data_IF_328553979123
#
_entry.id   IF_328553979123
#
_cell.length_a   1.000
_cell.length_b   1.000
_cell.length_c   1.000
_cell.angle_alpha   90.00
_cell.angle_beta   90.00
_cell.angle_gamma   90.00
#
_symmetry.space_group_name_H-M   'P 1'
#
loop_
_entity.id
_entity.type
_entity.pdbx_description
1 polymer ?
#
# COMPACT_ATOMS: atom_id res chain seq x y z
N UNK A 1 -8.12 -22.91 -14.77
CA UNK A 1 -6.45 -22.46 -14.41
C UNK A 1 -6.06 -20.97 -14.72
N UNK A 2 -5.38 -20.57 -13.80
CA UNK A 2 -5.03 -19.35 -13.47
C UNK A 2 -3.34 -19.27 -13.73
N UNK A 3 -3.18 -18.13 -14.77
CA UNK A 3 -1.69 -17.26 -14.86
C UNK A 3 -1.49 -16.23 -14.13
N UNK A 4 -0.03 -16.63 -13.65
CA UNK A 4 0.55 -15.73 -12.33
C UNK A 4 1.67 -14.86 -13.09
N UNK A 5 1.70 -13.42 -13.19
CA UNK A 5 2.70 -12.93 -13.21
C UNK A 5 3.25 -12.06 -11.87
N UNK A 6 4.54 -11.86 -11.84
CA UNK A 6 5.10 -11.44 -11.04
C UNK A 6 5.59 -10.10 -11.36
N UNK A 7 5.46 -9.10 -10.65
CA UNK A 7 5.96 -7.67 -9.73
C UNK A 7 7.00 -7.91 -8.84
N UNK A 8 8.51 -7.60 -9.51
CA UNK A 8 9.57 -7.75 -8.05
C UNK A 8 10.56 -6.58 -8.63
N UNK A 9 10.50 -5.48 -7.57
CA UNK A 9 11.13 -4.40 -7.42
C UNK A 9 13.11 -4.43 -7.80
N UNK A 10 13.25 -4.10 -8.50
CA UNK A 10 14.94 -3.67 -9.04
C UNK A 10 15.69 -3.56 -7.83
N UNK A 11 15.39 -2.78 -7.13
CA UNK A 11 15.47 -2.00 -5.50
C UNK A 11 15.52 -3.39 -4.35
N UNK A 12 15.08 -4.50 -4.92
CA UNK A 12 15.08 -5.72 -3.78
C UNK A 12 16.51 -5.93 -3.82
N UNK A 13 17.60 -6.13 -2.43
CA UNK A 13 18.46 -6.32 -2.68
C UNK A 13 18.87 -7.59 -2.10
N UNK A 14 17.57 -8.43 -1.39
CA UNK A 14 17.66 -10.21 -1.57
C UNK A 14 17.03 -10.74 -2.45
N UNK A 15 17.88 -12.29 -2.37
CA UNK A 15 17.53 -12.91 -3.76
C UNK A 15 15.96 -13.59 -3.48
N UNK A 16 15.41 -13.36 -4.69
CA UNK A 16 14.20 -13.24 -4.49
C UNK A 16 13.62 -15.14 -5.45
N UNK A 17 13.36 -15.74 -4.53
CA UNK A 17 13.34 -17.03 -4.76
C UNK A 17 12.18 -16.56 -6.11
N UNK A 18 12.27 -17.86 -7.31
CA UNK A 18 11.07 -18.43 -8.25
C UNK A 18 9.91 -18.33 -7.42
N UNK A 19 8.60 -17.62 -8.37
CA UNK A 19 7.05 -17.91 -7.83
C UNK A 19 6.89 -18.95 -7.30
N UNK A 20 7.36 -19.94 -7.82
CA UNK A 20 6.78 -21.90 -7.86
C UNK A 20 7.77 -22.12 -6.97
N UNK A 21 8.77 -21.91 -6.50
CA UNK A 21 9.45 -22.20 -5.51
C UNK A 21 9.05 -21.38 -3.34
N UNK A 22 7.97 -20.59 -4.12
CA UNK A 22 7.22 -20.11 -2.79
C UNK A 22 6.35 -20.70 -2.14
N UNK A 23 6.65 -21.02 -0.69
CA UNK A 23 5.55 -21.78 0.26
C UNK A 23 4.33 -21.12 -0.12
N UNK A 24 4.15 -19.76 0.28
CA UNK A 24 2.90 -19.06 0.18
C UNK A 24 2.57 -19.24 -1.18
N UNK A 25 2.99 -19.26 -2.53
CA UNK A 25 2.16 -19.84 -3.59
C UNK A 25 1.92 -21.33 -3.21
N UNK A 26 2.74 -22.06 -2.92
CA UNK A 26 2.41 -23.60 -3.32
C UNK A 26 1.40 -23.93 -2.04
N UNK A 27 1.12 -23.27 -1.29
CA UNK A 27 0.35 -23.36 0.08
C UNK A 27 -1.57 -22.69 -0.81
N UNK A 28 -1.16 -21.99 -1.38
CA UNK A 28 -2.44 -21.35 -2.20
C UNK A 28 -2.98 -22.70 -3.25
N UNK A 29 -1.66 -23.00 -4.37
CA UNK A 29 -2.18 -23.99 -5.31
C UNK A 29 -2.60 -25.42 -4.29
N UNK A 30 -2.56 -25.85 -3.31
CA UNK A 30 -2.96 -26.58 -2.53
C UNK A 30 -4.21 -26.34 -1.95
N UNK A 31 -4.32 -25.24 -1.51
CA UNK A 31 -6.07 -25.03 -1.11
C UNK A 31 -6.82 -24.74 -2.41
N UNK A 32 -6.70 -23.97 -3.41
CA UNK A 32 -6.77 -23.95 -5.13
C UNK A 32 -7.48 -25.51 -5.38
N UNK A 33 -6.59 -26.73 -5.22
CA UNK A 33 -6.50 -28.04 -5.61
C UNK A 33 -6.15 -27.67 -7.41
N UNK A 34 -5.37 -26.69 -7.72
CA UNK A 34 -5.05 -26.47 -9.19
C UNK A 34 -4.02 -26.11 -8.91
N UNK A 35 -2.55 -25.95 -10.04
CA UNK A 35 -1.29 -24.82 -9.89
C UNK A 35 -1.76 -23.59 -10.82
N UNK A 36 -0.46 -23.02 -10.70
CA UNK A 36 -0.46 -21.92 -11.33
C UNK A 36 0.18 -22.00 -12.79
N UNK A 37 -0.46 -21.69 -13.97
CA UNK A 37 0.56 -21.06 -15.18
C UNK A 37 1.43 -19.94 -14.37
N UNK A 38 2.99 -20.39 -14.78
CA UNK A 38 3.46 -18.75 -14.85
C UNK A 38 3.70 -18.28 -15.91
N UNK A 39 3.49 -16.74 -15.94
CA UNK A 39 2.92 -15.56 -17.13
C UNK A 39 4.86 -15.28 -17.16
N UNK A 40 4.59 -14.63 -18.76
CA UNK A 40 6.23 -14.03 -18.87
C UNK A 40 6.45 -12.58 -17.92
N UNK A 41 8.05 -12.33 -18.04
CA UNK A 41 8.25 -11.33 -17.19
C UNK A 41 7.67 -9.98 -17.64
N UNK A 42 7.45 -10.39 -19.11
CA UNK A 42 7.57 -8.94 -20.23
C UNK A 42 6.24 -8.63 -20.00
N UNK A 43 5.29 -9.64 -19.30
CA UNK A 43 3.82 -9.20 -19.66
C UNK A 43 3.04 -9.45 -21.11
N UNK A 44 4.44 -9.95 -22.00
CA UNK A 44 3.64 -10.09 -23.37
C UNK A 44 2.03 -10.97 -23.29
N UNK A 45 1.90 -11.42 -22.67
CA UNK A 45 0.99 -13.29 -22.79
C UNK A 45 -0.39 -12.56 -21.95
N UNK A 46 -0.10 -11.49 -21.35
CA UNK A 46 -1.65 -10.92 -20.37
C UNK A 46 -2.61 -10.81 -21.54
N UNK A 47 -3.23 -11.39 -21.35
CA UNK A 47 -4.56 -11.62 -22.39
C UNK A 47 -5.84 -11.73 -21.96
N UNK A 48 -6.75 -11.50 -22.40
CA UNK A 48 -8.63 -11.72 -22.35
C UNK A 48 -8.75 -13.26 -22.06
N UNK A 49 -7.91 -14.11 -22.77
CA UNK A 49 -8.28 -15.46 -22.65
C UNK A 49 -7.60 -16.42 -21.40
N UNK A 50 -7.11 -15.90 -20.24
CA UNK A 50 -6.52 -16.29 -19.35
C UNK A 50 -7.29 -15.49 -17.91
N UNK A 51 -7.10 -16.24 -17.24
CA UNK A 51 -7.79 -15.85 -15.46
C UNK A 51 -6.08 -15.25 -14.69
N UNK A 52 -6.16 -14.08 -15.48
CA UNK A 52 -4.64 -13.14 -14.89
C UNK A 52 -4.73 -12.77 -13.25
N UNK A 53 -3.58 -13.23 -12.31
CA UNK A 53 -3.27 -12.79 -11.15
C UNK A 53 -1.86 -11.90 -11.64
N UNK A 54 -1.66 -10.78 -10.84
CA UNK A 54 -0.12 -9.65 -10.88
C UNK A 54 -0.08 -10.42 -9.35
N UNK A 55 1.21 -11.00 -9.42
CA UNK A 55 1.70 -10.98 -7.77
C UNK A 55 3.03 -10.01 -7.35
N UNK A 56 1.93 -9.43 -6.77
CA UNK A 56 3.29 -8.44 -6.03
C UNK A 56 3.94 -8.94 -4.97
N UNK A 57 4.66 -8.98 -5.24
CA UNK A 57 5.97 -9.19 -4.54
C UNK A 57 6.46 -8.40 -3.51
N UNK A 58 6.78 -7.25 -3.90
CA UNK A 58 7.63 -6.31 -3.19
C UNK A 58 7.08 -4.87 -3.59
N UNK A 59 7.42 -4.02 -2.55
CA UNK A 59 7.12 -2.48 -3.06
C UNK A 59 8.09 -1.72 -3.99
N UNK A 60 7.95 -0.37 -4.40
CA UNK A 60 8.57 -0.10 -5.46
C UNK A 60 8.19 -0.77 -6.78
N UNK A 61 7.15 -1.09 -7.09
CA UNK A 61 6.63 -2.00 -7.65
C UNK A 61 5.58 -1.62 -8.75
N UNK A 62 5.23 -0.45 -8.31
CA UNK A 62 4.16 0.61 -8.87
C UNK A 62 4.25 1.26 -10.18
N UNK A 63 5.74 2.34 -10.21
CA UNK A 63 6.26 2.67 -11.44
C UNK A 63 6.72 1.59 -12.45
N UNK A 64 6.34 0.37 -12.36
CA UNK A 64 6.69 -0.83 -12.87
C UNK A 64 5.95 -1.39 -13.53
N UNK A 65 4.33 -1.75 -12.59
CA UNK A 65 3.39 -1.95 -13.26
C UNK A 65 2.74 -0.61 -13.99
N UNK A 66 2.82 0.82 -14.05
CA UNK A 66 2.48 1.87 -14.96
C UNK A 66 3.29 1.71 -15.98
N UNK A 67 4.05 1.32 -16.30
CA UNK A 67 5.03 1.17 -17.50
C UNK A 67 4.55 -0.23 -18.39
N UNK A 68 4.12 -0.70 -18.24
CA UNK A 68 3.90 -2.35 -18.74
C UNK A 68 2.43 -1.92 -18.96
N UNK A 69 1.91 -1.53 -18.06
CA UNK A 69 -0.07 -1.71 -18.41
C UNK A 69 -0.47 0.21 -18.75
N UNK A 70 0.37 1.05 -19.01
CA UNK A 70 0.35 2.51 -19.65
C UNK A 70 0.82 2.32 -20.32
N UNK A 71 0.56 3.53 -21.57
CA UNK A 71 1.11 4.10 -22.89
C UNK A 71 0.09 5.24 -23.25
N UNK A 72 1.18 6.11 -23.76
CA UNK A 72 0.51 7.47 -23.76
C UNK A 72 -0.47 8.29 -22.48
N UNK A 73 -0.06 7.76 -21.17
CA UNK A 73 -0.91 8.41 -20.34
C UNK A 73 -2.21 7.57 -20.23
N UNK A 74 -2.51 6.31 -20.53
CA UNK A 74 -3.70 5.90 -21.00
C UNK A 74 -3.34 3.98 -20.49
N UNK A 75 -4.16 3.54 -19.79
CA UNK A 75 -4.33 2.64 -19.45
C UNK A 75 -4.55 1.53 -20.60
N UNK A 76 -3.56 0.52 -20.56
CA UNK A 76 -3.52 -0.71 -22.19
C UNK A 76 -3.90 -1.51 -21.06
N UNK A 77 -4.90 -1.88 -20.60
CA UNK A 77 -5.40 -3.04 -20.13
C UNK A 77 -6.84 -3.93 -21.19
N UNK A 78 -6.62 -5.09 -21.49
CA UNK A 78 -7.35 -5.86 -22.35
C UNK A 78 -9.03 -5.22 -21.70
N UNK A 79 -10.12 -4.53 -22.35
CA UNK A 79 -11.05 -3.85 -21.64
C UNK A 79 -12.17 -5.50 -21.33
N UNK A 80 -12.47 -4.55 -20.26
CA UNK A 80 -13.08 -5.55 -19.15
C UNK A 80 -13.02 -6.71 -18.56
N UNK A 81 -11.47 -6.54 -18.26
CA UNK A 81 -11.18 -7.52 -17.32
C UNK A 81 -10.32 -6.66 -16.16
N UNK A 82 -10.84 -7.41 -14.72
CA UNK A 82 -10.45 -7.01 -14.05
C UNK A 82 -8.83 -7.36 -13.68
N UNK A 83 -8.48 -6.30 -12.86
CA UNK A 83 -6.91 -6.58 -12.27
C UNK A 83 -6.80 -6.88 -10.74
N UNK A 84 -6.24 -8.43 -10.85
CA UNK A 84 -6.47 -9.08 -9.55
C UNK A 84 -4.62 -8.96 -9.28
N UNK A 85 -4.72 -8.15 -8.11
CA UNK A 85 -3.57 -7.91 -7.22
C UNK A 85 -3.32 -9.30 -5.96
N UNK A 86 -2.61 -9.83 -6.26
CA UNK A 86 -2.08 -11.08 -5.07
C UNK A 86 -1.01 -10.52 -4.02
N UNK A 87 -0.81 -10.25 -2.97
CA UNK A 87 -0.05 -9.72 -2.08
C UNK A 87 0.29 -11.01 -1.20
N UNK A 88 1.87 -11.27 -0.79
CA UNK A 88 2.03 -11.79 0.20
C UNK A 88 2.22 -11.58 1.45
N UNK A 89 1.96 -10.09 1.88
CA UNK A 89 1.91 -9.51 3.30
C UNK A 89 3.24 -8.95 3.66
N UNK A 90 4.51 -9.48 2.92
CA UNK A 90 5.69 -9.25 3.12
C UNK A 90 5.94 -8.00 2.24
N UNK A 91 8.02 -7.59 2.83
CA UNK A 91 8.55 -6.65 1.40
C UNK A 91 7.33 -5.63 0.98
N UNK A 92 6.43 -5.04 1.82
CA UNK A 92 5.57 -3.93 1.46
C UNK A 92 4.53 -4.38 0.03
N UNK A 93 4.71 -5.36 -0.23
CA UNK A 93 3.44 -5.76 -1.71
C UNK A 93 2.15 -5.27 -1.13
N UNK A 94 1.55 -5.40 -0.19
CA UNK A 94 0.14 -4.96 0.18
C UNK A 94 0.07 -3.36 -0.14
N UNK A 95 1.21 -2.81 0.69
CA UNK A 95 1.30 -1.21 -0.21
C UNK A 95 1.60 -0.88 -1.57
N UNK A 96 2.00 -1.49 -2.11
CA UNK A 96 1.75 -1.30 -3.36
C UNK A 96 1.09 -1.74 -4.03
N UNK A 97 0.26 -2.94 -3.63
CA UNK A 97 -1.07 -2.99 -4.38
C UNK A 97 -2.13 -2.55 -4.45
N UNK A 98 -2.25 -1.51 -2.54
CA UNK A 98 -3.07 -0.58 -2.75
C UNK A 98 -2.95 0.70 -3.72
N UNK A 99 -1.88 1.49 -3.88
CA UNK A 99 -1.40 2.25 -4.62
C UNK A 99 -2.03 2.20 -6.14
N UNK A 100 -1.57 0.48 -6.55
CA UNK A 100 -1.73 0.44 -7.45
C UNK A 100 -3.40 0.04 -7.89
N UNK A 101 -3.83 -0.51 -6.89
CA UNK A 101 -5.28 -0.27 -6.92
C UNK A 101 -6.37 1.06 -6.60
N UNK A 102 -5.71 2.11 -6.35
CA UNK A 102 -5.70 3.26 -6.09
C UNK A 102 -5.78 3.93 -7.72
N UNK A 103 -4.63 3.91 -8.45
CA UNK A 103 -4.34 4.25 -9.75
C UNK A 103 -5.42 3.76 -10.48
N UNK A 104 -5.84 2.41 -10.47
CA UNK A 104 -7.36 1.90 -11.25
C UNK A 104 -7.99 2.37 -11.06
N UNK A 105 -8.62 2.49 -9.71
CA UNK A 105 -9.69 3.30 -9.42
C UNK A 105 -10.14 4.78 -10.00
N UNK A 106 -8.67 5.54 -9.69
CA UNK A 106 -9.18 6.88 -10.60
C UNK A 106 -8.91 6.87 -11.69
N UNK A 107 -8.58 5.89 -12.57
CA UNK A 107 -8.59 5.28 -14.11
C UNK A 107 -10.41 4.72 -14.29
N UNK A 108 -11.38 4.49 -13.15
CA UNK A 108 -12.42 3.65 -13.34
C UNK A 108 -11.87 2.09 -13.67
N UNK A 109 -10.91 1.77 -13.58
CA UNK A 109 -10.47 0.49 -14.28
C UNK A 109 -11.16 -0.22 -12.61
N UNK A 110 -11.85 -1.82 -13.17
CA UNK A 110 -12.40 -3.07 -11.84
C UNK A 110 -11.11 -3.31 -11.79
N UNK A 111 -10.68 -3.40 -10.58
CA UNK A 111 -8.97 -4.21 -9.90
C UNK A 111 -9.86 -4.95 -8.36
N UNK A 112 -9.04 -5.55 -7.80
CA UNK A 112 -9.33 -6.55 -6.21
C UNK A 112 -7.76 -6.60 -6.20
N UNK A 113 -7.32 -6.94 -4.60
CA UNK A 113 -6.35 -7.17 -3.89
C UNK A 113 -6.28 -8.42 -2.96
N UNK A 114 -5.81 -9.44 -3.52
CA UNK A 114 -6.32 -11.17 -3.31
C UNK A 114 -5.04 -10.49 -1.97
N UNK A 115 -5.49 -10.73 -0.82
CA UNK A 115 -4.61 -10.59 0.52
C UNK A 115 -5.33 -11.13 1.67
N UNK A 116 -4.65 -12.46 2.58
CA UNK A 116 -4.85 -13.21 3.33
C UNK A 116 -4.22 -14.61 3.71
N UNK A 117 -4.88 -15.66 4.43
CA UNK A 117 -4.62 -16.81 3.63
C UNK A 117 -4.67 -17.37 2.86
N UNK A 118 -4.09 -18.63 2.69
CA UNK A 118 -4.00 -19.44 1.46
C UNK A 118 -5.34 -19.66 1.22
N UNK A 119 -6.00 -20.00 1.94
CA UNK A 119 -7.67 -20.90 1.65
C UNK A 119 -8.62 -19.65 1.79
N UNK A 120 -8.17 -18.17 1.87
CA UNK A 120 -9.06 -17.38 1.48
C UNK A 120 -8.97 -16.70 0.21
N UNK A 121 -7.43 -17.05 -0.30
CA UNK A 121 -7.22 -16.46 -1.37
C UNK A 121 -8.00 -17.79 -2.16
N UNK A 122 -7.48 -18.48 -2.12
CA UNK A 122 -8.31 -20.21 -3.24
C UNK A 122 -9.92 -19.99 -3.32
N UNK A 123 -10.71 -19.60 -1.97
CA UNK A 123 -12.08 -18.91 -2.05
C UNK A 123 -12.32 -17.89 -2.87
N UNK A 124 -11.85 -16.95 -2.55
CA UNK A 124 -12.30 -16.02 -3.57
C UNK A 124 -11.47 -15.81 -4.97
N UNK A 125 -10.73 -16.98 -5.01
CA UNK A 125 -10.11 -17.24 -6.55
C UNK A 125 -11.38 -18.08 -7.28
N UNK A 126 -11.95 -18.66 -6.46
CA UNK A 126 -12.95 -19.71 -7.21
C UNK A 126 -14.52 -19.05 -7.35
N UNK A 127 -14.65 -18.23 -6.73
CA UNK A 127 -15.74 -17.32 -6.15
C UNK A 127 -15.76 -16.35 -7.90
N UNK A 128 -14.85 -16.29 -8.53
CA UNK A 128 -14.56 -15.64 -9.21
C UNK A 128 -14.50 -13.77 -9.04
N UNK A 129 -14.54 -12.79 -10.02
CA UNK A 129 -14.22 -11.18 -9.50
C UNK A 129 -15.80 -10.77 -9.10
N UNK A 130 -16.22 -10.78 -7.69
CA UNK A 130 -16.59 -9.85 -7.83
C UNK A 130 -16.76 -8.26 -7.81
N UNK A 131 -17.16 -7.50 -9.04
CA UNK A 131 -17.20 -5.75 -9.12
C UNK A 131 -18.17 -5.48 -7.56
N UNK A 132 -17.20 -4.96 -6.95
CA UNK A 132 -17.72 -4.04 -5.59
C UNK A 132 -18.74 -5.31 -4.63
N UNK A 133 -18.60 -6.06 -3.68
CA UNK A 133 -19.46 -6.40 -3.32
C UNK A 133 -20.03 -5.48 -2.25
N UNK A 134 -21.38 -4.79 -2.26
CA UNK A 134 -22.47 -4.12 -1.52
C UNK A 134 -21.99 -3.95 -0.25
N UNK A 135 -20.64 -3.28 -0.03
CA UNK A 135 -19.95 -3.18 1.90
C UNK A 135 -21.08 -2.53 2.34
N UNK A 136 -21.08 -3.22 3.42
CA UNK A 136 -22.42 -3.21 4.32
C UNK A 136 -22.08 -2.07 5.74
N UNK A 137 -20.88 -1.14 4.67
CA UNK A 137 -20.16 -0.42 5.54
C UNK A 137 -21.26 0.93 5.64
N UNK A 138 -21.22 1.47 6.80
CA UNK A 138 -22.67 2.67 6.62
C UNK A 138 -21.95 3.88 5.88
N UNK A 139 -22.55 4.43 4.56
CA UNK A 139 -22.46 5.85 4.40
C UNK A 139 -22.26 6.62 4.86
N UNK A 140 -20.81 7.33 5.37
CA UNK A 140 -20.41 8.29 6.45
C UNK A 140 -20.13 9.72 5.23
N UNK A 141 -21.35 10.18 5.64
CA UNK A 141 -21.07 11.86 5.31
C UNK A 141 -19.47 12.04 5.55
N UNK A 142 -18.23 11.77 4.57
CA UNK A 142 -17.32 12.24 5.46
C UNK A 142 -16.98 13.43 5.15
N UNK A 143 -17.52 14.67 3.88
CA UNK A 143 -17.77 15.90 3.76
C UNK A 143 -17.86 16.93 5.20
N UNK A 144 -18.15 16.14 5.53
CA UNK A 144 -19.30 16.38 7.46
C UNK A 144 -18.25 16.45 8.38
N UNK A 145 -17.86 15.32 8.16
CA UNK A 145 -17.12 14.77 9.59
C UNK A 145 -15.41 15.26 9.94
N UNK A 146 -15.28 15.67 8.81
CA UNK A 146 -13.45 16.09 8.37
C UNK A 146 -13.85 17.77 7.89
N UNK A 147 -15.02 18.58 7.92
CA UNK A 147 -15.10 20.08 7.10
C UNK A 147 -14.29 20.51 8.47
N UNK A 148 -13.43 21.14 7.73
CA UNK A 148 -12.61 22.53 9.00
C UNK A 148 -11.40 21.89 9.12
N UNK A 149 -11.05 20.57 9.40
CA UNK A 149 -10.00 19.80 10.20
C UNK A 149 -8.49 20.63 8.67
N UNK A 150 -7.62 20.40 9.35
CA UNK A 150 -6.03 20.57 8.78
C UNK A 150 -5.55 19.44 8.62
N UNK A 151 -4.84 18.91 7.25
CA UNK A 151 -3.96 17.69 7.23
C UNK A 151 -2.70 18.53 6.89
N UNK A 152 -1.77 18.15 8.07
CA UNK A 152 -0.13 18.55 7.43
C UNK A 152 0.41 17.48 6.57
N UNK A 153 0.85 17.69 5.48
CA UNK A 153 1.90 16.80 4.40
C UNK A 153 3.27 17.04 4.73
N UNK A 154 3.97 16.10 5.49
CA UNK A 154 5.38 16.87 6.13
C UNK A 154 6.52 15.85 4.74
N UNK A 155 6.87 16.42 4.12
CA UNK A 155 7.36 16.13 3.06
C UNK A 155 6.69 15.82 2.06
N UNK A 156 7.60 14.86 0.88
CA UNK A 156 6.83 14.43 -0.21
C UNK A 156 6.26 13.55 -0.04
N UNK A 157 5.69 12.97 -0.92
CA UNK A 157 5.44 11.43 -1.56
C UNK A 157 6.47 10.87 -2.41
N UNK A 158 6.93 9.83 -2.16
CA UNK A 158 7.97 9.36 -3.31
C UNK A 158 7.64 9.50 -4.68
N UNK A 159 8.84 9.74 -5.54
CA UNK A 159 8.36 9.36 -7.17
C UNK A 159 7.70 8.11 -7.84
N UNK A 160 8.10 7.07 -7.16
CA UNK A 160 7.34 6.06 -7.72
C UNK A 160 5.82 5.66 -7.31
N UNK A 161 5.69 6.35 -6.46
CA UNK A 161 4.13 6.45 -5.90
C UNK A 161 2.66 6.92 -7.30
N UNK A 162 2.13 6.45 -7.52
CA UNK A 162 1.38 6.48 -8.80
C UNK A 162 -0.29 6.99 -8.81
N UNK A 163 -0.29 7.41 -7.48
CA UNK A 163 -1.55 7.07 -7.21
C UNK A 163 -1.82 8.43 -5.87
N UNK A 164 -0.72 8.33 -5.22
CA UNK A 164 -0.70 9.46 -4.01
C UNK A 164 -0.36 10.63 -4.45
N UNK A 165 -0.38 11.41 -4.90
CA UNK A 165 -0.02 12.06 -5.55
C UNK A 165 -2.07 13.24 -5.31
N UNK A 166 -2.00 13.47 -4.61
CA UNK A 166 -3.78 14.28 -4.27
C UNK A 166 -3.90 15.60 -4.73
N UNK A 167 -4.74 16.06 -5.31
CA UNK A 167 -5.46 17.31 -5.86
C UNK A 167 -5.95 17.77 -4.47
N UNK A 168 -4.94 19.05 -3.89
CA UNK A 168 -5.72 19.68 -2.32
C UNK A 168 -6.90 20.26 -2.50
N UNK A 169 -7.07 20.92 -4.06
CA UNK A 169 -8.56 21.41 -4.23
C UNK A 169 -9.54 20.80 -4.14
N UNK A 170 -9.35 19.02 -4.86
CA UNK A 170 -10.16 18.07 -4.73
C UNK A 170 -10.83 18.23 -3.49
N UNK A 171 -9.46 17.52 -2.87
CA UNK A 171 -9.63 17.01 -1.30
C UNK A 171 -10.57 18.00 -0.33
N UNK A 172 -10.61 19.24 -0.64
CA UNK A 172 -11.33 20.12 0.11
C UNK A 172 -12.54 20.50 -0.36
N UNK A 173 -12.41 20.25 -1.41
CA UNK A 173 -13.83 20.40 -2.52
C UNK A 173 -14.93 18.91 -1.98
N UNK A 174 -14.20 18.24 -1.98
CA UNK A 174 -14.97 16.91 -1.39
C UNK A 174 -15.04 16.27 -0.05
N UNK A 175 -14.29 17.11 0.60
CA UNK A 175 -13.78 16.09 1.93
C UNK A 175 -13.93 17.95 3.27
N UNK A 176 -13.93 18.63 2.45
CA UNK A 176 -13.94 19.45 3.36
C UNK A 176 -12.75 20.12 4.35
N UNK A 177 -11.28 18.71 4.14
CA UNK A 177 -10.46 19.36 4.62
C UNK A 177 -9.29 20.13 3.91
N UNK A 178 -8.59 20.80 4.64
CA UNK A 178 -7.00 21.57 4.58
C UNK A 178 -6.31 20.57 4.24
N UNK A 179 -5.42 20.75 3.33
CA UNK A 179 -4.05 19.71 3.16
C UNK A 179 -3.29 21.20 2.96
N UNK A 180 -2.08 21.02 3.84
CA UNK A 180 -0.82 21.82 4.04
C UNK A 180 0.39 21.58 3.96
N UNK A 181 1.06 21.42 2.90
CA UNK A 181 2.40 21.03 3.15
C UNK A 181 3.63 21.73 4.25
N UNK A 182 4.38 20.90 4.47
CA UNK A 182 5.40 21.32 6.27
C UNK A 182 6.34 20.83 5.58
N UNK A 183 7.66 21.74 5.26
CA UNK A 183 8.93 21.36 4.90
C UNK A 183 9.38 20.41 6.09
N UNK A 184 10.34 19.21 5.33
CA UNK A 184 10.78 18.04 6.23
C UNK A 184 11.23 18.84 7.47
N UNK A 185 12.52 19.60 6.98
CA UNK A 185 13.37 20.47 7.42
C UNK A 185 12.90 20.95 8.70
N UNK A 186 11.74 21.75 8.17
CA UNK A 186 11.02 22.36 9.82
C UNK A 186 11.03 21.08 11.08
N UNK A 187 10.38 20.38 10.43
CA UNK A 187 10.34 18.67 11.58
C UNK A 187 11.55 18.74 11.86
N UNK A 188 12.72 18.33 11.33
CA UNK A 188 14.16 18.75 11.75
C UNK A 188 14.64 19.04 12.53
N UNK A 189 14.07 20.40 12.39
CA UNK A 189 15.21 21.46 13.57
C UNK A 189 13.92 21.45 14.49
N UNK A 190 12.46 21.38 14.78
CA UNK A 190 12.01 20.99 16.30
C UNK A 190 12.47 19.69 16.90
N UNK A 191 12.95 19.04 16.21
CA UNK A 191 12.88 17.93 16.97
C UNK A 191 14.50 17.69 17.57
N UNK A 192 15.17 18.88 16.92
CA UNK A 192 16.76 19.38 17.50
C UNK A 192 16.21 19.90 18.58
N UNK A 193 15.56 20.61 18.84
CA UNK A 193 15.06 21.15 19.86
C UNK A 193 13.93 20.92 20.51
N UNK A 194 13.44 19.43 20.96
CA UNK A 194 11.95 19.50 21.68
C UNK A 194 11.07 20.26 22.60
N UNK A 195 10.16 20.74 21.79
CA UNK A 195 9.50 21.02 23.66
C UNK A 195 8.82 19.56 24.55
N UNK A 196 9.58 19.63 25.21
CA UNK A 196 9.31 18.14 26.36
C UNK A 196 7.66 18.22 27.07
N UNK A 197 7.45 19.46 27.13
CA UNK A 197 6.12 19.64 27.99
C UNK A 197 5.18 18.82 27.21
N UNK A 198 5.07 18.23 26.19
CA UNK A 198 4.31 17.26 25.40
C UNK A 198 4.45 15.99 26.02
N UNK A 199 5.18 15.35 26.91
CA UNK A 199 5.76 14.39 27.41
C UNK A 199 5.12 14.40 28.91
N UNK A 200 4.81 15.69 29.43
CA UNK A 200 4.31 15.91 30.54
C UNK A 200 2.25 15.15 30.31
N UNK A 201 2.32 14.18 31.35
CA UNK A 201 0.79 13.87 31.18
C UNK A 201 0.39 12.40 30.03
N UNK A 202 1.52 12.42 29.49
CA UNK A 202 1.41 11.04 28.92
C UNK A 202 1.99 9.92 30.03
N UNK A 203 1.05 8.91 30.33
CA UNK A 203 1.49 7.82 30.88
C UNK A 203 2.80 6.84 30.38
N UNK A 204 3.51 7.54 29.70
CA UNK A 204 4.76 6.83 29.53
C UNK A 204 5.13 5.82 30.70
N UNK A 205 4.54 5.33 31.11
CA UNK A 205 4.44 4.22 32.43
C UNK A 205 5.06 3.07 31.73
N UNK A 206 6.39 3.62 32.24
CA UNK A 206 7.51 2.39 32.68
C UNK A 206 7.06 1.82 34.35
N UNK A 207 6.35 1.32 34.79
CA UNK A 207 6.72 0.57 36.11
C UNK A 207 7.57 0.05 36.08
N UNK A 208 8.45 -0.90 34.50
CA UNK A 208 9.08 -1.40 34.40
C UNK A 208 9.39 -1.07 32.99
N UNK A 209 10.77 -0.66 32.53
CA UNK A 209 11.76 -0.44 31.47
C UNK A 209 11.23 -0.77 30.31
N UNK A 210 10.17 -0.50 29.44
CA UNK A 210 10.15 -0.58 28.28
C UNK A 210 11.10 -2.37 27.51
N UNK A 211 10.45 -3.13 27.72
CA UNK A 211 11.27 -4.36 27.43
C UNK A 211 11.57 -3.79 25.79
N UNK A 212 12.79 -3.16 24.97
CA UNK A 212 12.63 -3.00 23.75
C UNK A 212 13.68 -4.12 23.50
N UNK A 213 13.00 -4.93 22.32
CA UNK A 213 13.79 -6.13 21.69
C UNK A 213 15.57 -5.47 21.18
N UNK A 214 15.66 -6.40 21.48
CA UNK A 214 17.56 -6.29 21.57
C UNK A 214 17.80 -5.65 20.91
N UNK A 215 17.30 -5.03 19.51
CA UNK A 215 17.60 -4.20 18.46
C UNK A 215 17.17 -2.48 18.58
N UNK A 216 16.53 -2.20 19.78
CA UNK A 216 16.13 -0.70 19.97
C UNK A 216 17.12 -0.02 21.23
N UNK A 217 17.92 0.80 21.29
CA UNK A 217 18.65 1.46 21.76
C UNK A 217 17.30 2.76 22.43
N UNK A 218 18.47 2.74 24.03
CA UNK A 218 17.71 3.92 24.76
C UNK A 218 17.82 5.28 23.93
N UNK A 219 18.59 5.69 23.30
CA UNK A 219 18.72 6.83 22.12
C UNK A 219 18.05 6.59 21.08
N UNK A 220 17.47 5.34 20.65
CA UNK A 220 16.74 5.33 19.57
C UNK A 220 15.17 5.83 20.38
N UNK A 221 14.31 5.12 21.10
CA UNK A 221 13.59 5.53 21.88
C UNK A 221 13.24 7.08 22.03
N UNK A 222 14.45 7.78 22.96
CA UNK A 222 14.39 9.22 22.96
C UNK A 222 14.37 10.08 22.13
N UNK A 223 15.13 9.40 20.63
CA UNK A 223 14.89 10.14 19.23
C UNK A 223 13.49 10.30 18.80
N UNK A 224 12.64 8.84 18.94
CA UNK A 224 11.47 8.96 18.82
C UNK A 224 10.62 9.68 19.64
N UNK A 225 10.79 10.19 20.74
CA UNK A 225 9.53 10.74 21.88
C UNK A 225 10.18 12.51 21.35
N UNK A 226 11.38 12.77 20.73
CA UNK A 226 11.78 14.21 20.09
C UNK A 226 10.88 14.19 18.95
N UNK A 227 11.06 13.90 18.01
CA UNK A 227 10.17 13.59 16.95
C UNK A 227 8.39 13.73 17.41
N UNK A 228 8.01 12.90 18.04
CA UNK A 228 6.63 13.14 18.77
C UNK A 228 6.55 14.26 19.30
N UNK A 229 7.73 14.82 20.23
CA UNK A 229 7.21 16.53 20.40
C UNK A 229 7.18 17.47 19.23
N UNK A 230 8.33 17.40 18.79
CA UNK A 230 7.96 18.08 17.36
C UNK A 230 6.76 17.95 16.62
N UNK A 231 6.41 16.67 16.40
CA UNK A 231 5.07 16.83 15.99
C UNK A 231 3.80 17.47 16.14
N UNK A 232 4.06 17.54 17.58
CA UNK A 232 2.67 17.56 18.78
C UNK A 232 2.92 19.38 18.68
N UNK A 233 3.98 20.01 18.66
CA UNK A 233 4.29 21.49 18.73
C UNK A 233 3.88 21.60 16.66
N UNK A 234 3.80 21.12 15.63
CA UNK A 234 3.12 21.10 14.33
C UNK A 234 2.00 21.40 14.05
N UNK A 235 1.11 20.95 15.37
CA UNK A 235 0.07 20.73 15.62
C UNK A 235 -0.70 21.84 16.50
#
# INVERSE_FOLDING_TARGET
>A
MYTLYSLTSELHSEPVAEPADERFIQDIEKALGEAFEFGSTDFSEYSRTRNNIIYVRTGGTEGIFKSIFCKEGSLNIPDGMPVRLLTSGKSNSLAASMEILSFLNQAGWPGEILHGSAEEIALRLRGGFTKGGKSHVKEYDMGRILEGYKVGVIGKPSDWLISSDVDYAVAKERLGVEIVDIDINELVGLAEEPDRKWLEGLKLNPPNKPKFGKSISGKDFSGSMDIYCAMKTLV
#
